data_IF_425890820641
#
_entry.id   IF_425890820641
#
_cell.length_a   1.000
_cell.length_b   1.000
_cell.length_c   1.000
_cell.angle_alpha   90.00
_cell.angle_beta   90.00
_cell.angle_gamma   90.00
#
_symmetry.space_group_name_H-M   'P 1'
#
loop_
_entity.id
_entity.type
_entity.pdbx_description
1 polymer ?
#
# COMPACT_ATOMS: atom_id res chain seq x y z
N UNK A 1 22.55 -4.84 -16.38
CA UNK A 1 22.18 -3.77 -17.31
C UNK A 1 23.24 -4.22 -18.69
N UNK A 2 22.64 -4.80 -19.48
CA UNK A 2 22.57 -5.28 -20.92
C UNK A 2 22.79 -4.22 -22.07
N UNK A 3 22.82 -3.09 -21.84
CA UNK A 3 23.08 -2.16 -23.05
C UNK A 3 21.29 -2.26 -24.05
N UNK A 4 20.67 -3.83 -24.30
CA UNK A 4 19.76 -3.68 -24.81
C UNK A 4 19.19 -2.51 -24.44
N UNK A 5 18.01 -2.45 -25.78
CA UNK A 5 16.47 -1.43 -25.71
C UNK A 5 15.78 -2.10 -24.59
N UNK A 6 15.15 -1.79 -23.81
CA UNK A 6 13.75 -1.93 -22.85
C UNK A 6 12.68 -1.72 -23.58
N UNK A 7 12.61 -3.49 -23.17
CA UNK A 7 10.94 -3.55 -23.31
C UNK A 7 10.20 -3.28 -22.40
N UNK A 8 10.56 -3.32 -21.09
CA UNK A 8 9.71 -2.81 -19.87
C UNK A 8 8.04 -2.15 -20.04
N UNK A 9 7.29 -2.77 -19.08
CA UNK A 9 5.83 -1.85 -19.28
C UNK A 9 5.51 -0.56 -19.78
N UNK A 10 6.57 0.03 -18.49
CA UNK A 10 6.69 1.78 -19.37
C UNK A 10 6.84 2.53 -20.37
N UNK A 11 7.68 1.50 -21.15
CA UNK A 11 8.53 1.46 -22.31
C UNK A 11 7.10 0.89 -23.55
N UNK A 12 6.43 0.02 -23.63
CA UNK A 12 5.86 -0.60 -24.16
C UNK A 12 4.02 0.18 -23.76
N UNK A 13 4.03 1.15 -23.18
CA UNK A 13 2.95 1.98 -22.22
C UNK A 13 2.56 3.08 -23.34
N UNK A 14 3.94 3.70 -23.12
CA UNK A 14 4.69 4.80 -24.31
C UNK A 14 4.48 4.74 -25.69
N UNK A 15 5.13 3.75 -26.03
CA UNK A 15 5.14 2.91 -27.31
C UNK A 15 3.42 2.80 -28.18
N UNK A 16 2.60 2.64 -26.92
CA UNK A 16 1.30 1.79 -27.36
C UNK A 16 0.49 3.07 -27.71
N UNK A 17 0.92 4.42 -27.69
CA UNK A 17 0.13 5.40 -28.08
C UNK A 17 0.49 5.52 -29.10
N UNK A 18 1.53 5.22 -30.28
CA UNK A 18 1.54 5.26 -31.48
C UNK A 18 1.27 4.20 -32.10
N UNK A 19 1.45 2.90 -31.37
CA UNK A 19 1.56 2.09 -32.17
C UNK A 19 0.92 0.83 -32.19
N UNK A 20 0.05 0.28 -32.74
CA UNK A 20 -0.95 -1.00 -32.10
C UNK A 20 -0.04 -2.33 -31.18
N UNK A 21 1.09 -2.78 -32.23
CA UNK A 21 1.91 -4.21 -31.58
C UNK A 21 2.30 -3.89 -30.30
N UNK A 22 2.91 -2.71 -29.37
CA UNK A 22 3.08 -2.54 -27.99
C UNK A 22 1.86 -2.93 -27.24
N UNK A 23 0.71 -2.71 -27.83
CA UNK A 23 -0.58 -2.73 -26.87
C UNK A 23 -0.62 -4.60 -27.04
N UNK A 24 -0.58 -4.77 -28.13
CA UNK A 24 -0.77 -6.29 -27.99
C UNK A 24 0.06 -7.24 -27.20
N UNK A 25 1.41 -7.25 -27.17
CA UNK A 25 2.49 -7.27 -26.12
C UNK A 25 2.27 -7.18 -24.72
N UNK A 26 1.80 -5.87 -23.94
CA UNK A 26 0.69 -5.64 -22.90
C UNK A 26 0.10 -6.73 -22.84
N UNK A 27 -0.79 -6.76 -23.63
CA UNK A 27 -2.48 -7.76 -23.35
C UNK A 27 -1.41 -9.46 -23.04
N UNK A 28 -0.70 -9.58 -24.00
CA UNK A 28 -0.46 -10.77 -24.17
C UNK A 28 0.29 -10.98 -22.53
N UNK A 29 1.45 -10.15 -22.18
CA UNK A 29 2.27 -10.19 -21.05
C UNK A 29 1.18 -10.04 -19.66
N UNK A 30 0.37 -9.38 -19.52
CA UNK A 30 -0.32 -9.42 -18.89
C UNK A 30 -1.19 -10.90 -19.04
N UNK A 31 -1.89 -11.55 -19.72
CA UNK A 31 -2.47 -12.60 -19.77
C UNK A 31 -1.37 -13.79 -19.40
N UNK A 32 -0.28 -13.92 -19.86
CA UNK A 32 0.70 -14.87 -19.76
C UNK A 32 0.98 -15.19 -18.40
N UNK A 33 1.12 -13.64 -17.84
CA UNK A 33 1.75 -13.52 -16.20
C UNK A 33 0.71 -14.17 -15.29
N UNK A 34 -0.26 -14.04 -15.81
CA UNK A 34 -1.81 -14.51 -15.06
C UNK A 34 -1.67 -15.99 -14.82
N UNK A 35 -1.74 -16.02 -16.14
CA UNK A 35 -1.85 -17.87 -16.42
C UNK A 35 -0.48 -18.21 -15.77
N UNK A 36 0.38 -18.47 -15.58
CA UNK A 36 1.68 -19.00 -15.55
C UNK A 36 2.18 -18.79 -14.00
N UNK A 37 1.73 -17.69 -13.60
CA UNK A 37 2.05 -17.41 -12.13
C UNK A 37 0.96 -18.01 -11.29
N UNK A 38 -0.77 -17.59 -11.81
CA UNK A 38 -1.51 -17.79 -10.82
C UNK A 38 -2.15 -19.10 -11.10
N UNK A 39 -3.01 -19.15 -12.66
CA UNK A 39 -4.08 -20.18 -12.60
C UNK A 39 -2.86 -21.74 -12.90
N UNK A 40 -1.89 -21.88 -13.69
CA UNK A 40 -1.50 -22.99 -13.62
C UNK A 40 -0.84 -23.74 -12.65
N UNK A 41 0.10 -22.51 -11.39
CA UNK A 41 1.06 -22.76 -10.65
C UNK A 41 0.39 -23.08 -9.13
N UNK A 42 -0.95 -22.12 -9.14
CA UNK A 42 -1.39 -22.31 -7.29
C UNK A 42 -2.20 -23.72 -7.54
N UNK A 43 -2.89 -24.17 -8.02
CA UNK A 43 -3.33 -25.72 -8.37
C UNK A 43 -2.43 -26.58 -8.06
N UNK A 44 -1.54 -26.48 -8.29
CA UNK A 44 -0.11 -27.65 -8.36
C UNK A 44 0.69 -27.78 -6.70
N UNK A 45 0.07 -26.27 -5.99
CA UNK A 45 0.69 -26.25 -4.89
C UNK A 45 -0.27 -26.58 -3.65
N UNK A 46 -1.62 -27.26 -4.14
CA UNK A 46 -2.50 -27.67 -2.80
C UNK A 46 -1.83 -28.53 -2.02
N UNK A 47 -1.54 -28.30 -0.98
CA UNK A 47 -1.58 -29.55 0.26
C UNK A 47 -2.07 -30.67 0.15
N UNK A 48 -1.75 -32.11 -0.11
CA UNK A 48 -2.89 -32.93 -0.39
C UNK A 48 -3.35 -33.08 1.30
N UNK A 49 -3.01 -33.42 2.39
CA UNK A 49 -3.12 -33.42 3.19
C UNK A 49 -4.50 -32.38 3.68
N UNK A 50 -4.75 -30.99 3.51
CA UNK A 50 -5.25 -30.32 4.18
C UNK A 50 -6.56 -29.90 3.04
N UNK A 51 -5.82 -30.21 1.81
CA UNK A 51 -6.71 -29.36 0.74
C UNK A 51 -6.74 -27.99 0.59
N UNK A 52 -5.81 -27.58 1.27
CA UNK A 52 -5.40 -25.99 0.81
C UNK A 52 -3.51 -25.24 0.13
N UNK A 53 -4.02 -24.25 0.11
CA UNK A 53 -2.62 -23.64 -0.15
C UNK A 53 -1.93 -22.85 1.05
N UNK A 54 -0.53 -23.44 1.06
CA UNK A 54 0.39 -22.93 1.93
C UNK A 54 1.25 -22.37 1.67
N UNK A 55 1.29 -20.75 2.44
CA UNK A 55 2.12 -19.93 2.00
C UNK A 55 3.36 -19.70 3.02
N UNK A 56 4.46 -19.50 2.51
CA UNK A 56 5.63 -19.13 4.02
C UNK A 56 6.27 -17.64 4.00
N UNK A 57 5.52 -16.89 5.56
CA UNK A 57 5.54 -16.04 5.77
C UNK A 57 6.83 -15.36 6.46
N UNK A 58 8.13 -14.41 5.76
CA UNK A 58 9.59 -14.41 6.04
C UNK A 58 9.39 -13.30 7.26
N UNK A 59 9.81 -13.09 8.29
CA UNK A 59 9.73 -11.88 8.49
C UNK A 59 11.14 -11.42 8.91
N UNK A 60 12.20 -11.93 8.55
CA UNK A 60 13.91 -11.25 8.49
C UNK A 60 14.07 -10.87 6.88
N UNK A 61 13.34 -10.25 5.93
CA UNK A 61 13.62 -10.41 4.67
C UNK A 61 13.58 -9.21 4.29
N UNK A 62 12.75 -8.18 4.71
CA UNK A 62 12.25 -6.87 4.07
C UNK A 62 13.07 -5.90 4.94
N UNK A 63 13.48 -4.72 4.75
CA UNK A 63 14.41 -3.69 5.56
C UNK A 63 13.75 -2.91 6.26
N UNK A 64 12.40 -2.83 5.56
CA UNK A 64 11.12 -1.92 6.24
C UNK A 64 10.72 -2.69 7.28
N UNK A 65 10.75 -3.93 7.15
CA UNK A 65 10.25 -4.88 8.54
C UNK A 65 8.27 -5.35 7.82
N UNK A 66 8.07 -5.64 7.03
CA UNK A 66 7.10 -5.77 6.21
C UNK A 66 7.27 -7.07 6.22
N UNK A 67 6.27 -8.01 6.32
CA UNK A 67 6.58 -9.70 5.93
C UNK A 67 6.20 -9.87 4.45
N UNK A 68 7.11 -10.71 3.84
CA UNK A 68 7.31 -10.80 2.82
C UNK A 68 6.84 -12.98 2.42
N UNK A 69 5.98 -12.76 1.39
CA UNK A 69 4.97 -14.14 1.23
C UNK A 69 5.97 -15.34 0.38
N UNK A 70 6.42 -16.62 0.43
CA UNK A 70 7.01 -17.66 -0.80
C UNK A 70 6.01 -18.57 -1.02
N UNK A 71 6.42 -19.24 -2.35
CA UNK A 71 5.76 -20.75 -2.06
C UNK A 71 4.25 -20.68 -1.69
N UNK A 72 3.68 -20.33 -1.85
CA UNK A 72 2.96 -18.90 -3.08
C UNK A 72 3.42 -18.08 -2.62
N UNK A 73 3.69 -16.93 -3.27
CA UNK A 73 3.47 -15.81 -2.55
C UNK A 73 2.16 -14.89 -2.62
N UNK A 74 0.95 -15.26 -1.73
CA UNK A 74 0.01 -14.83 -1.62
C UNK A 74 -0.31 -13.50 -1.38
N UNK A 75 0.83 -12.46 -1.31
CA UNK A 75 0.32 -10.88 -0.97
C UNK A 75 0.33 -10.36 -2.13
N UNK A 76 0.27 -10.78 -3.05
CA UNK A 76 0.65 -10.09 -4.85
C UNK A 76 -0.46 -10.73 -5.60
N UNK A 77 -1.32 -11.58 -5.02
CA UNK A 77 -2.55 -11.98 -5.99
C UNK A 77 -3.67 -10.74 -6.31
N UNK A 78 -3.40 -10.62 -7.61
CA UNK A 78 -4.30 -9.57 -8.65
C UNK A 78 -5.21 -9.07 -8.44
N UNK A 79 -5.43 -8.05 -8.38
CA UNK A 79 -6.69 -7.34 -8.13
C UNK A 79 -7.43 -6.24 -8.64
N UNK A 80 -6.31 -5.64 -9.95
CA UNK A 80 -6.75 -4.51 -10.71
C UNK A 80 -7.57 -4.35 -11.85
N UNK A 81 -7.41 -5.74 -12.69
CA UNK A 81 -8.63 -5.94 -14.13
C UNK A 81 -8.90 -7.07 -13.42
N UNK A 82 -10.02 -7.31 -14.23
CA UNK A 82 -11.19 -8.40 -14.44
C UNK A 82 -10.92 -9.74 -14.10
N UNK A 83 -9.57 -10.29 -14.32
CA UNK A 83 -8.99 -11.50 -15.08
C UNK A 83 -8.45 -11.61 -13.56
N UNK A 84 -7.69 -10.57 -13.35
CA UNK A 84 -7.32 -10.81 -11.73
C UNK A 84 -7.95 -10.91 -10.59
N UNK A 85 -9.27 -10.15 -10.72
CA UNK A 85 -10.15 -10.48 -9.77
C UNK A 85 -10.79 -11.89 -9.29
N UNK A 86 -10.95 -11.94 -11.29
CA UNK A 86 -11.07 -13.62 -11.41
C UNK A 86 -10.55 -14.50 -10.19
N UNK A 87 -8.89 -14.13 -10.38
CA UNK A 87 -8.18 -14.94 -9.34
C UNK A 87 -8.33 -15.10 -7.93
N UNK A 88 -8.63 -14.01 -7.85
CA UNK A 88 -9.06 -13.45 -6.34
C UNK A 88 -9.97 -14.83 -5.63
N UNK A 89 -10.74 -14.78 -6.71
CA UNK A 89 -12.52 -15.51 -6.44
C UNK A 89 -12.56 -16.66 -6.20
N UNK A 90 -11.56 -17.70 -6.45
CA UNK A 90 -10.80 -18.77 -6.29
C UNK A 90 -10.33 -19.30 -4.71
N UNK A 91 -10.28 -18.11 -4.03
CA UNK A 91 -10.34 -17.92 -2.47
C UNK A 91 -11.20 -18.06 -1.22
N UNK A 92 -11.93 -19.24 -1.43
CA UNK A 92 -12.82 -19.52 -1.09
C UNK A 92 -12.72 -19.83 0.68
N UNK A 93 -13.36 -19.85 1.45
CA UNK A 93 -13.85 -20.21 2.52
C UNK A 93 -14.35 -21.57 2.42
N UNK A 94 -14.17 -22.17 3.64
CA UNK A 94 -15.22 -23.88 3.52
C UNK A 94 -16.07 -24.16 4.21
N UNK A 95 -16.67 -24.68 4.22
CA UNK A 95 -18.04 -24.87 4.23
C UNK A 95 -18.62 -23.84 5.77
N UNK A 96 -19.83 -23.87 5.67
CA UNK A 96 -19.95 -22.76 7.04
C UNK A 96 -19.01 -21.58 7.52
N UNK A 97 -17.88 -21.53 6.90
CA UNK A 97 -17.56 -20.30 6.76
C UNK A 97 -17.70 -19.37 5.80
N UNK A 98 -17.19 -18.05 6.03
CA UNK A 98 -16.86 -16.93 4.62
C UNK A 98 -15.64 -16.49 4.98
N UNK A 99 -15.08 -15.77 4.23
CA UNK A 99 -13.67 -14.80 4.05
C UNK A 99 -14.34 -13.43 4.46
N UNK A 100 -13.63 -12.56 5.53
CA UNK A 100 -13.64 -11.88 6.01
C UNK A 100 -12.72 -11.07 5.87
N UNK A 101 -12.56 -9.85 5.44
CA UNK A 101 -11.19 -8.80 5.00
C UNK A 101 -10.85 -7.78 5.74
N UNK A 102 -10.25 -7.34 6.43
CA UNK A 102 -10.19 -6.00 7.42
C UNK A 102 -8.68 -5.34 6.86
N UNK A 103 -8.73 -4.50 6.39
CA UNK A 103 -8.19 -3.50 5.71
C UNK A 103 -7.75 -2.06 6.09
N UNK A 104 -6.64 -1.99 6.40
CA UNK A 104 -6.50 -0.01 7.03
C UNK A 104 -6.96 1.15 5.91
N UNK A 105 -7.59 1.81 6.10
CA UNK A 105 -8.23 2.86 5.34
C UNK A 105 -6.99 3.85 5.20
N UNK A 106 -6.07 3.86 4.10
CA UNK A 106 -5.04 5.42 4.01
C UNK A 106 -4.28 5.22 5.10
N UNK A 107 -3.24 4.14 5.38
CA UNK A 107 -2.51 4.23 6.71
C UNK A 107 -1.62 4.88 6.64
N UNK A 108 -0.89 4.71 5.31
CA UNK A 108 -0.43 5.32 5.07
C UNK A 108 0.07 7.02 4.83
N UNK A 109 -0.74 7.38 4.74
CA UNK A 109 -1.26 9.24 4.97
C UNK A 109 -1.80 9.53 6.44
N UNK A 110 -1.77 8.27 7.09
CA UNK A 110 -2.30 8.60 8.22
C UNK A 110 -1.33 8.77 9.00
N UNK A 111 -0.13 7.98 8.93
CA UNK A 111 1.02 7.91 9.22
C UNK A 111 1.84 8.98 8.85
N UNK A 112 1.89 9.54 7.38
CA UNK A 112 2.35 10.82 7.16
C UNK A 112 1.68 11.78 8.01
N UNK A 113 -0.03 12.07 8.20
CA UNK A 113 0.19 13.47 9.04
C UNK A 113 0.61 13.39 10.67
N UNK A 114 0.53 12.06 11.13
CA UNK A 114 1.33 11.66 12.58
C UNK A 114 2.70 11.96 12.76
N UNK A 115 3.73 11.35 11.65
CA UNK A 115 5.14 12.05 11.23
C UNK A 115 5.35 13.61 11.49
N UNK A 116 4.62 14.13 9.92
CA UNK A 116 4.95 14.99 9.88
C UNK A 116 4.57 16.37 10.53
N UNK A 117 3.43 15.98 11.59
CA UNK A 117 2.65 16.83 12.39
C UNK A 117 2.00 17.82 11.61
N UNK A 118 1.51 17.75 10.54
CA UNK A 118 1.34 18.88 9.94
C UNK A 118 -0.11 19.65 10.01
N UNK A 119 -0.40 19.97 10.63
CA UNK A 119 -1.98 20.85 10.93
C UNK A 119 -2.94 20.58 9.88
N UNK A 120 -2.02 20.65 8.70
CA UNK A 120 -3.69 20.63 7.52
C UNK A 120 -3.81 19.15 7.35
N UNK A 121 -3.08 18.29 7.34
CA UNK A 121 -3.48 17.15 7.38
C UNK A 121 -4.52 16.08 8.76
N UNK A 122 -3.56 16.95 9.61
CA UNK A 122 -4.15 16.19 10.89
C UNK A 122 -5.54 16.99 11.28
N UNK A 123 -5.92 18.14 10.79
CA UNK A 123 -7.37 18.82 10.60
C UNK A 123 -8.52 17.72 9.82
N UNK A 124 -7.26 17.61 8.54
CA UNK A 124 -8.52 16.89 7.39
C UNK A 124 -8.77 15.46 7.58
N UNK A 125 -8.18 14.73 8.57
CA UNK A 125 -8.36 13.88 9.15
C UNK A 125 -9.31 13.38 10.06
N UNK A 126 -9.03 14.87 10.83
CA UNK A 126 -10.04 14.82 12.23
C UNK A 126 -11.59 15.22 11.74
N UNK A 127 -11.61 15.60 10.43
CA UNK A 127 -12.83 16.25 9.93
C UNK A 127 -13.09 15.02 8.75
N UNK A 128 -12.69 13.62 8.86
CA UNK A 128 -13.37 13.11 8.17
C UNK A 128 -13.39 13.07 6.52
N UNK A 129 -12.57 14.23 5.76
CA UNK A 129 -12.34 14.72 4.84
C UNK A 129 -11.83 13.96 3.54
N UNK A 130 -11.98 13.54 2.69
CA UNK A 130 -11.23 13.60 1.40
C UNK A 130 -10.39 14.11 1.09
N UNK A 131 -8.95 13.75 1.60
CA UNK A 131 -7.64 14.38 1.28
C UNK A 131 -7.60 14.42 -0.35
N UNK A 132 -8.06 12.99 -0.97
CA UNK A 132 -7.53 13.40 -2.55
C UNK A 132 -8.07 13.93 -3.31
N UNK A 133 -10.04 14.56 -2.88
CA UNK A 133 -10.56 15.63 -3.25
C UNK A 133 -9.57 17.04 -2.72
N UNK A 134 -10.08 17.40 -2.08
CA UNK A 134 -9.30 18.62 -1.05
C UNK A 134 -8.47 19.22 -1.77
N UNK A 135 -6.78 17.88 -2.12
CA UNK A 135 -5.82 18.21 -2.67
C UNK A 135 -6.71 18.42 -4.06
N UNK A 136 -7.12 17.66 -5.32
CA UNK A 136 -7.98 18.27 -6.20
C UNK A 136 -8.52 19.42 -6.43
N UNK A 137 -8.80 19.82 -5.64
CA UNK A 137 -10.15 21.04 -5.81
C UNK A 137 -8.60 22.28 -5.52
N UNK A 138 -7.70 22.13 -5.01
CA UNK A 138 -6.69 23.42 -4.47
C UNK A 138 -5.88 23.10 -5.63
N UNK A 139 -5.12 22.10 -5.86
CA UNK A 139 -4.78 21.94 -7.16
C UNK A 139 -5.15 22.22 -8.54
N UNK A 140 -6.38 22.02 -8.82
CA UNK A 140 -6.91 22.78 -10.13
C UNK A 140 -7.98 23.67 -10.11
N UNK A 141 -7.56 24.44 -8.57
CA UNK A 141 -8.40 25.49 -8.27
C UNK A 141 -9.73 25.76 -8.34
N UNK A 142 -10.57 24.51 -8.35
CA UNK A 142 -11.87 24.16 -8.44
C UNK A 142 -12.36 23.51 -7.12
N UNK A 143 -14.29 24.22 -7.03
CA UNK A 143 -14.59 23.74 -5.50
C UNK A 143 -14.71 22.52 -5.44
N UNK A 144 -14.77 22.09 -4.38
CA UNK A 144 -14.43 20.30 -3.84
C UNK A 144 -15.77 19.60 -4.60
N UNK A 145 -16.63 20.12 -4.81
CA UNK A 145 -18.09 19.41 -5.41
C UNK A 145 -17.75 19.58 -6.40
N UNK A 146 -16.99 20.12 -7.44
CA UNK A 146 -16.95 20.02 -8.86
C UNK A 146 -15.75 19.39 -9.07
N UNK A 147 -14.90 18.26 -8.50
CA UNK A 147 -13.94 17.61 -8.32
C UNK A 147 -14.35 16.26 -8.90
N UNK A 148 -14.03 15.77 -10.44
CA UNK A 148 -14.53 14.81 -11.14
C UNK A 148 -13.66 13.88 -10.66
N UNK A 149 -14.04 12.78 -10.62
CA UNK A 149 -13.34 11.08 -10.12
C UNK A 149 -12.15 10.87 -10.68
N UNK A 150 -12.18 12.32 -12.04
CA UNK A 150 -10.84 11.60 -12.03
C UNK A 150 -9.50 12.53 -12.02
N UNK A 151 -10.01 13.74 -12.09
CA UNK A 151 -9.40 14.78 -10.72
C UNK A 151 -8.71 14.39 -9.37
N UNK A 152 -9.61 13.72 -9.23
CA UNK A 152 -9.59 12.90 -7.72
C UNK A 152 -8.19 11.65 -8.02
N UNK A 153 -8.74 10.86 -8.79
CA UNK A 153 -7.57 9.93 -9.40
C UNK A 153 -5.71 10.53 -9.39
N UNK A 154 -5.97 11.47 -9.94
CA UNK A 154 -4.66 12.00 -10.33
C UNK A 154 -4.47 13.15 -9.24
N UNK A 155 -5.39 13.54 -8.15
CA UNK A 155 -4.72 14.01 -7.20
C UNK A 155 -4.04 12.79 -5.72
N UNK A 156 -4.69 11.53 -5.88
CA UNK A 156 -4.72 10.11 -4.94
C UNK A 156 -3.01 9.97 -5.64
N UNK A 157 -2.46 9.91 -6.92
CA UNK A 157 -1.37 9.75 -7.90
C UNK A 157 -0.41 10.79 -7.30
N UNK A 158 -0.84 12.55 -6.69
CA UNK A 158 -0.15 13.52 -6.77
C UNK A 158 0.19 13.32 -5.03
N UNK A 159 -0.73 12.97 -4.10
CA UNK A 159 -0.70 12.67 -2.66
C UNK A 159 0.57 11.51 -2.55
N UNK A 160 0.25 10.44 -2.93
CA UNK A 160 1.56 9.07 -2.98
C UNK A 160 2.72 9.65 -3.60
N UNK A 161 2.68 10.21 -4.74
CA UNK A 161 4.06 10.23 -5.23
C UNK A 161 4.80 11.35 -4.20
N UNK A 162 4.11 12.95 -3.48
CA UNK A 162 4.75 13.79 -3.08
C UNK A 162 5.27 13.05 -1.60
N UNK A 163 4.51 12.39 -0.88
CA UNK A 163 4.66 11.94 0.04
C UNK A 163 5.96 10.69 0.28
N UNK A 164 5.96 10.03 -0.97
CA UNK A 164 6.46 9.47 -1.34
C UNK A 164 8.27 9.79 -1.46
N UNK A 165 8.18 11.20 -1.56
CA UNK A 165 9.56 11.98 -1.98
C UNK A 165 9.97 11.77 -3.43
N UNK A 166 8.94 11.69 -4.41
CA UNK A 166 8.94 12.04 -6.33
C UNK A 166 9.32 13.19 -6.24
N UNK A 167 10.05 13.52 -7.17
CA UNK A 167 10.32 14.64 -7.61
C UNK A 167 9.73 15.09 -8.70
N UNK A 168 9.20 16.71 -8.94
CA UNK A 168 8.82 17.20 -9.63
C UNK A 168 8.77 16.25 -11.80
N UNK A 169 9.96 15.71 -11.97
CA UNK A 169 10.11 14.88 -12.90
C UNK A 169 9.23 14.29 -12.85
N UNK A 170 9.34 12.91 -11.92
CA UNK A 170 8.40 12.09 -11.85
C UNK A 170 6.92 11.88 -11.61
N UNK A 171 7.01 13.04 -11.06
CA UNK A 171 5.50 13.63 -10.86
C UNK A 171 4.67 13.79 -12.39
N UNK A 172 5.32 14.57 -13.31
CA UNK A 172 5.19 15.30 -14.40
C UNK A 172 5.18 13.84 -15.17
N UNK A 173 5.67 12.82 -15.15
CA UNK A 173 5.76 11.52 -15.88
C UNK A 173 4.45 10.73 -15.63
N UNK A 174 4.51 10.75 -14.36
CA UNK A 174 3.36 9.82 -13.75
C UNK A 174 2.09 10.73 -14.22
N UNK A 175 1.80 11.91 -14.25
CA UNK A 175 0.89 12.43 -15.09
C UNK A 175 0.59 12.79 -16.48
N UNK A 176 1.91 12.53 -16.73
CA UNK A 176 2.05 12.98 -18.38
C UNK A 176 1.37 14.34 -18.69
N UNK A 177 1.95 15.52 -17.86
CA UNK A 177 1.90 16.87 -18.09
C UNK A 177 3.38 17.44 -18.00
N UNK A 178 3.48 18.54 -18.33
CA UNK A 178 4.79 19.18 -18.58
C UNK A 178 5.66 19.29 -17.55
N UNK A 179 6.92 19.29 -17.08
CA UNK A 179 7.72 19.68 -15.88
C UNK A 179 7.40 20.66 -14.90
N UNK A 180 6.78 22.05 -15.60
CA UNK A 180 6.72 22.81 -15.10
C UNK A 180 5.42 23.28 -14.04
N UNK A 181 4.70 22.28 -14.81
CA UNK A 181 3.25 22.16 -13.89
C UNK A 181 3.03 21.18 -12.90
N UNK A 182 4.11 20.13 -13.05
CA UNK A 182 4.24 19.19 -12.04
C UNK A 182 4.85 19.90 -10.71
N UNK A 183 5.68 21.14 -10.92
CA UNK A 183 6.57 22.07 -10.37
C UNK A 183 5.12 22.56 -9.71
N UNK A 184 4.76 23.45 -9.92
CA UNK A 184 3.43 24.05 -9.32
C UNK A 184 2.58 23.03 -8.62
N UNK A 185 2.22 22.61 -9.46
CA UNK A 185 1.59 21.38 -8.17
C UNK A 185 1.92 20.49 -6.94
N UNK A 186 3.29 20.30 -7.02
CA UNK A 186 4.01 20.42 -5.94
C UNK A 186 4.46 21.24 -4.73
N UNK A 187 4.26 22.83 -5.39
CA UNK A 187 4.88 23.54 -4.22
C UNK A 187 3.20 24.15 -3.51
N UNK A 188 2.19 24.02 -4.65
CA UNK A 188 0.70 24.26 -4.13
C UNK A 188 0.55 23.44 -3.17
N UNK A 189 1.19 22.06 -3.08
CA UNK A 189 1.50 20.93 -1.88
C UNK A 189 1.43 21.36 -0.74
N UNK A 190 3.20 21.90 -0.77
CA UNK A 190 3.65 22.07 0.60
C UNK A 190 3.66 23.25 1.06
N UNK A 191 2.95 24.74 0.21
CA UNK A 191 2.04 25.31 0.64
C UNK A 191 1.14 24.88 1.57
N UNK A 192 0.53 23.93 1.26
CA UNK A 192 -1.05 23.65 2.03
C UNK A 192 -0.54 22.69 3.07
N UNK A 193 0.47 21.84 3.26
CA UNK A 193 0.77 20.90 4.10
C UNK A 193 2.78 21.13 4.34
N UNK A 194 2.61 22.40 4.90
CA UNK A 194 3.85 22.66 5.26
C UNK A 194 5.36 21.37 5.78
N UNK A 195 4.39 20.96 6.89
CA UNK A 195 4.73 20.07 7.87
C UNK A 195 5.34 18.69 7.44
N UNK A 196 5.00 18.32 6.19
CA UNK A 196 5.17 17.54 5.17
C UNK A 196 6.64 17.81 4.68
N UNK A 197 6.42 18.99 4.05
CA UNK A 197 8.07 19.49 3.55
C UNK A 197 9.44 19.60 4.91
N UNK A 198 9.02 20.17 6.05
CA UNK A 198 9.98 19.75 6.95
C UNK A 198 10.25 18.55 7.42
N UNK A 199 8.99 17.59 7.75
CA UNK A 199 9.47 16.35 7.89
C UNK A 199 10.48 15.54 7.09
N UNK A 200 10.17 15.83 5.21
CA UNK A 200 11.01 15.25 4.39
C UNK A 200 12.46 15.71 4.28
N UNK A 201 12.34 16.96 4.73
CA UNK A 201 14.16 17.75 4.98
C UNK A 201 14.72 17.25 6.17
N UNK A 202 13.71 17.14 7.28
CA UNK A 202 14.84 17.09 8.38
C UNK A 202 14.83 15.12 8.75
N UNK A 203 14.27 14.53 7.99
CA UNK A 203 14.61 13.27 7.87
C UNK A 203 15.82 13.04 7.06
N UNK A 204 15.78 13.68 5.68
CA UNK A 204 17.09 13.75 4.70
C UNK A 204 18.26 13.83 5.48
N UNK A 205 17.89 15.17 6.53
CA UNK A 205 19.12 15.68 7.24
C UNK A 205 19.74 14.56 8.40
N UNK A 206 18.62 13.67 9.21
CA UNK A 206 18.76 12.68 9.76
C UNK A 206 19.44 11.87 9.49
N UNK A 207 19.44 11.06 7.98
CA UNK A 207 19.78 9.71 7.67
C UNK A 207 20.89 10.51 7.19
N UNK A 208 21.38 11.34 6.97
CA UNK A 208 22.48 11.77 6.44
C UNK A 208 23.56 11.78 7.39
N UNK A 209 23.27 12.22 8.54
CA UNK A 209 23.98 12.60 9.79
C UNK A 209 24.49 11.09 10.47
N UNK A 210 23.48 9.99 10.91
CA UNK A 210 23.36 9.03 11.64
C UNK A 210 23.58 8.02 10.29
N UNK A 211 23.40 7.95 9.10
CA UNK A 211 23.30 6.83 8.37
C UNK A 211 21.66 5.61 8.69
N UNK A 212 21.13 6.33 9.00
CA UNK A 212 19.99 5.41 9.26
C UNK A 212 18.61 6.02 9.77
N UNK A 213 17.54 5.27 9.10
CA UNK A 213 16.57 6.02 9.55
C UNK A 213 15.24 5.36 11.03
N UNK A 214 14.24 5.56 10.99
CA UNK A 214 13.68 4.87 12.25
C UNK A 214 12.10 4.97 12.34
N UNK A 215 11.14 3.49 12.10
CA UNK A 215 10.08 3.71 12.63
C UNK A 215 9.81 4.54 14.06
N UNK A 216 8.53 4.21 13.46
CA UNK A 216 7.60 5.22 14.82
C UNK A 216 7.99 4.48 16.20
N UNK A 217 8.10 3.20 16.04
CA UNK A 217 8.42 2.40 17.34
C UNK A 217 9.89 1.95 17.39
N UNK A 218 11.09 2.42 16.88
CA UNK A 218 12.42 2.96 16.54
C UNK A 218 13.06 1.39 15.67
N UNK A 219 12.41 0.89 15.15
CA UNK A 219 12.97 0.04 13.66
C UNK A 219 14.07 0.77 13.26
N UNK A 220 14.70 0.33 13.18
CA UNK A 220 16.36 1.41 12.27
C UNK A 220 16.18 0.74 10.54
N UNK A 221 16.23 1.58 9.88
CA UNK A 221 16.56 1.27 8.22
C UNK A 221 17.50 1.64 8.43
N UNK A 222 18.63 0.80 7.95
CA UNK A 222 20.28 1.57 7.60
C UNK A 222 20.55 2.37 5.90
N UNK A 223 20.80 2.89 5.30
CA UNK A 223 21.04 3.58 4.21
C UNK A 223 22.45 3.60 3.77
N UNK A 224 22.91 2.67 3.05
CA UNK A 224 24.50 2.55 2.95
C UNK A 224 25.01 3.40 1.76
N UNK A 225 23.79 3.71 0.73
CA UNK A 225 23.55 4.82 -0.49
C UNK A 225 23.86 6.66 0.29
N UNK A 226 23.45 6.93 1.45
CA UNK A 226 23.13 8.30 1.98
C UNK A 226 24.18 9.29 1.78
N UNK A 227 25.13 8.63 2.18
CA UNK A 227 26.13 9.11 1.65
C UNK A 227 27.31 8.89 0.41
N UNK A 228 26.52 8.59 -0.40
CA UNK A 228 27.74 8.01 -1.58
C UNK A 228 27.66 9.40 -2.96
N UNK A 229 28.85 9.35 -3.10
CA UNK A 229 29.58 10.53 -4.30
C UNK A 229 28.14 10.18 -5.28
N UNK A 230 27.95 9.39 -5.88
CA UNK A 230 26.76 8.78 -7.24
C UNK A 230 25.46 9.39 -6.59
N UNK A 231 25.57 10.71 -7.01
CA UNK A 231 24.38 11.50 -7.30
C UNK A 231 22.97 10.63 -7.32
N UNK A 232 22.95 9.45 -8.23
CA UNK A 232 22.09 9.38 -8.61
C UNK A 232 21.60 7.95 -7.55
N UNK A 233 22.51 7.66 -6.45
CA UNK A 233 22.52 6.24 -5.56
C UNK A 233 21.71 7.46 -4.45
N UNK A 234 22.57 8.44 -4.60
CA UNK A 234 22.14 9.25 -3.00
C UNK A 234 20.64 9.80 -3.00
N UNK A 235 20.48 10.24 -4.32
CA UNK A 235 18.59 10.69 -4.55
C UNK A 235 17.86 9.50 -4.49
N UNK A 236 18.17 8.06 -4.47
CA UNK A 236 17.57 6.80 -4.39
C UNK A 236 17.33 6.46 -2.63
N UNK A 237 19.01 6.73 -2.28
CA UNK A 237 18.73 6.54 -1.12
C UNK A 237 17.88 7.39 0.03
N UNK A 238 17.98 8.69 -0.11
CA UNK A 238 17.06 9.75 0.54
C UNK A 238 15.63 9.58 -0.33
N UNK A 239 15.36 9.13 -1.10
CA UNK A 239 13.52 8.74 -1.31
C UNK A 239 13.63 7.91 -0.27
N UNK A 240 14.26 6.94 -0.27
CA UNK A 240 14.26 5.89 0.94
C UNK A 240 14.25 6.08 2.20
N UNK A 241 14.94 6.78 2.62
CA UNK A 241 14.83 7.67 3.97
C UNK A 241 13.26 8.40 4.15
N UNK A 242 12.72 8.83 3.12
CA UNK A 242 11.51 9.25 3.68
C UNK A 242 10.51 8.20 3.45
N UNK A 243 10.44 7.35 3.03
CA UNK A 243 9.44 6.35 2.22
C UNK A 243 9.59 5.27 3.63
N UNK A 244 10.64 4.77 4.22
CA UNK A 244 10.73 3.46 4.77
C UNK A 244 10.26 3.75 6.13
N UNK A 245 10.22 4.88 7.46
CA UNK A 245 9.73 5.16 8.12
C UNK A 245 7.99 5.03 8.29
N UNK A 246 7.64 5.75 7.29
CA UNK A 246 6.35 5.65 7.32
C UNK A 246 6.12 3.72 6.51
N UNK A 247 6.36 3.26 5.55
CA UNK A 247 6.20 1.96 5.59
C UNK A 247 6.74 0.54 6.65
N UNK A 248 7.56 1.22 7.27
CA UNK A 248 7.83 0.71 8.43
C UNK A 248 6.83 0.83 9.66
N UNK A 249 6.04 2.02 9.90
CA UNK A 249 5.38 2.12 10.99
C UNK A 249 4.32 1.59 10.68
N UNK A 250 3.92 1.83 9.48
CA UNK A 250 2.92 0.28 8.42
C UNK A 250 2.73 -0.85 9.17
N UNK A 251 4.16 -1.51 8.52
CA UNK A 251 4.47 -3.03 9.13
C UNK A 251 4.59 -3.26 10.65
N UNK A 252 4.80 -2.34 11.56
CA UNK A 252 4.71 -2.42 13.16
C UNK A 252 3.74 -2.22 13.48
N UNK A 253 3.07 -1.58 12.97
CA UNK A 253 1.26 -1.15 13.18
C UNK A 253 0.58 -2.46 12.81
N UNK A 254 0.53 -3.10 11.78
CA UNK A 254 -0.56 -4.34 10.89
C UNK A 254 0.07 -5.53 12.44
N UNK A 255 1.66 -5.41 12.34
CA UNK A 255 2.56 -6.43 13.61
C UNK A 255 1.53 -6.66 14.52
N UNK A 256 1.65 -4.98 15.34
CA UNK A 256 1.03 -5.24 16.74
C UNK A 256 -0.81 -5.57 16.84
N UNK A 257 -1.72 -5.61 15.65
CA UNK A 257 -2.94 -5.58 15.10
C UNK A 257 -2.72 -6.68 15.43
N UNK A 258 -2.01 -7.82 14.47
CA UNK A 258 -2.09 -9.36 14.62
C UNK A 258 -1.46 -9.65 16.08
N UNK A 259 -1.13 -9.31 16.68
CA UNK A 259 -0.31 -10.07 17.98
C UNK A 259 -2.11 -10.19 18.99
N UNK A 260 -2.48 -8.70 19.11
CA UNK A 260 -3.79 -8.38 19.47
C UNK A 260 -4.81 -9.48 19.13
N UNK A 261 -5.01 -9.75 18.48
CA UNK A 261 -5.94 -10.56 17.31
C UNK A 261 -5.64 -12.20 17.80
N UNK A 262 -4.20 -12.20 17.98
CA UNK A 262 -4.18 -13.88 18.16
C UNK A 262 -4.49 -14.04 19.82
N UNK A 263 -3.89 -13.00 20.79
CA UNK A 263 -4.26 -12.79 22.20
C UNK A 263 -5.62 -13.00 22.27
N UNK A 264 -6.68 -12.54 21.53
CA UNK A 264 -8.53 -12.54 21.43
C UNK A 264 -8.52 -13.82 21.06
N UNK A 265 -8.27 -14.51 20.18
CA UNK A 265 -8.14 -15.94 19.52
C UNK A 265 -7.70 -16.57 20.30
N UNK A 266 -6.35 -16.47 21.25
CA UNK A 266 -6.28 -17.46 22.34
C UNK A 266 -7.04 -17.56 23.60
N UNK A 267 -7.84 -16.48 24.01
CA UNK A 267 -8.74 -16.10 25.31
C UNK A 267 -9.70 -16.33 25.01
N UNK A 268 -10.59 -16.38 24.10
CA UNK A 268 -12.11 -16.38 23.85
C UNK A 268 -11.86 -17.69 22.62
N UNK A 269 -10.86 -18.01 22.14
CA UNK A 269 -11.36 -19.15 21.05
C UNK A 269 -12.84 -19.25 19.58
N UNK A 270 -13.00 -18.23 19.46
CA UNK A 270 -13.96 -18.44 18.80
C UNK A 270 -13.99 -19.18 17.51
N UNK A 271 -14.64 -19.23 16.44
CA UNK A 271 -15.25 -20.22 15.30
C UNK A 271 -14.60 -19.12 14.12
N UNK A 272 -13.55 -18.37 14.59
CA UNK A 272 -12.32 -17.66 13.14
C UNK A 272 -11.31 -17.90 13.40
N UNK A 273 -10.46 -18.01 12.05
CA UNK A 273 -9.21 -18.17 11.54
C UNK A 273 -8.66 -16.84 10.73
N UNK A 274 -7.31 -16.45 12.04
CA UNK A 274 -6.58 -15.56 10.65
C UNK A 274 -5.65 -16.55 9.76
N UNK A 275 -6.08 -16.12 8.21
CA UNK A 275 -5.31 -16.90 7.27
C UNK A 275 -4.33 -16.33 6.52
N UNK A 276 -4.56 -14.90 5.90
CA UNK A 276 -3.44 -14.66 5.61
C UNK A 276 -3.68 -12.79 5.97
N UNK A 277 -2.35 -12.55 5.48
CA UNK A 277 -1.59 -10.75 5.82
C UNK A 277 -1.22 -10.35 4.82
N UNK A 278 -1.47 -9.34 4.21
CA UNK A 278 -2.12 -8.84 2.81
C UNK A 278 -1.58 -7.11 3.13
N UNK A 279 -0.18 -6.59 3.45
CA UNK A 279 0.72 -5.55 3.67
C UNK A 279 -0.39 -5.09 4.96
N UNK A 280 -1.29 -4.18 5.05
CA UNK A 280 -2.13 -3.61 5.65
C UNK A 280 -3.42 -4.09 5.60
N UNK A 281 -3.71 -5.26 5.34
CA UNK A 281 -4.54 -6.37 5.28
C UNK A 281 -4.52 -7.48 5.88
N UNK A 282 -5.67 -8.07 6.71
CA UNK A 282 -5.74 -8.76 7.61
C UNK A 282 -7.00 -9.58 6.77
N UNK A 283 -7.17 -10.99 6.79
CA UNK A 283 -8.24 -12.11 5.80
C UNK A 283 -8.15 -13.21 7.15
N UNK A 284 -9.75 -13.37 7.12
CA UNK A 284 -9.77 -14.51 7.82
C UNK A 284 -11.39 -15.42 7.49
N UNK A 285 -11.20 -16.76 7.73
CA UNK A 285 -12.23 -17.32 8.20
C UNK A 285 -13.32 -17.49 9.12
N UNK A 286 -14.35 -17.04 8.84
CA UNK A 286 -15.20 -16.83 9.87
C UNK A 286 -16.69 -17.60 9.86
N UNK A 287 -17.03 -18.85 11.29
CA UNK A 287 -18.44 -19.25 10.98
C UNK A 287 -19.25 -17.90 10.70
N UNK A 288 -20.19 -18.07 9.57
CA UNK A 288 -21.17 -17.82 9.30
C UNK A 288 -22.12 -16.79 9.90
N UNK A 289 -22.74 -17.41 10.91
CA UNK A 289 -23.33 -17.37 12.25
C UNK A 289 -22.52 -16.33 13.40
N UNK A 290 -21.01 -15.90 12.98
CA UNK A 290 -20.63 -15.36 13.78
C UNK A 290 -20.04 -13.79 13.62
N UNK A 291 -20.31 -13.59 12.07
CA UNK A 291 -19.58 -12.84 11.37
C UNK A 291 -19.84 -11.52 11.83
N UNK A 292 -20.86 -10.81 12.14
CA UNK A 292 -20.88 -9.73 12.93
C UNK A 292 -20.30 -9.37 13.82
N UNK A 293 -20.57 -9.98 14.65
CA UNK A 293 -19.48 -10.47 16.55
C UNK A 293 -18.21 -10.20 16.09
N UNK A 294 -17.66 -10.95 15.46
CA UNK A 294 -15.98 -10.89 14.70
C UNK A 294 -15.92 -10.18 14.09
N UNK A 295 -16.48 -9.20 13.19
CA UNK A 295 -15.85 -8.44 12.24
C UNK A 295 -15.97 -6.94 13.30
N UNK A 296 -16.92 -6.65 14.06
CA UNK A 296 -16.86 -5.56 15.08
C UNK A 296 -15.38 -6.10 15.61
N UNK A 297 -15.43 -6.89 16.37
CA UNK A 297 -13.87 -7.27 17.88
C UNK A 297 -12.56 -6.88 16.71
N UNK A 298 -12.54 -7.81 15.04
CA UNK A 298 -11.22 -7.24 15.01
C UNK A 298 -11.03 -5.76 14.40
N UNK A 299 -12.07 -5.19 13.81
CA UNK A 299 -12.21 -4.07 13.88
C UNK A 299 -12.04 -3.00 14.71
N UNK A 300 -12.17 -3.49 16.15
CA UNK A 300 -11.87 -2.80 17.37
C UNK A 300 -10.37 -3.20 17.55
N UNK A 301 -9.98 -4.39 17.33
CA UNK A 301 -8.39 -4.87 17.82
C UNK A 301 -7.30 -3.87 16.88
N UNK A 302 -7.92 -4.14 15.84
CA UNK A 302 -6.77 -3.05 15.07
C UNK A 302 -7.29 -1.65 14.72
N UNK A 303 -7.78 -1.15 14.89
CA UNK A 303 -8.19 0.32 15.16
C UNK A 303 -7.48 0.73 16.68
N UNK A 304 -7.15 0.08 17.38
CA UNK A 304 -6.63 0.39 18.83
C UNK A 304 -5.55 -0.03 19.01
N UNK A 305 -4.73 -0.95 17.94
CA UNK A 305 -3.81 -1.67 18.24
C UNK A 305 -2.14 -0.77 18.34
N UNK A 306 -2.25 0.91 18.19
CA UNK A 306 -1.74 2.05 18.32
C UNK A 306 -2.09 3.34 18.92
N UNK A 307 -1.78 3.77 18.95
CA UNK A 307 -2.17 5.08 19.29
C UNK A 307 -1.30 6.39 18.18
N UNK A 308 -1.93 7.08 17.57
CA UNK A 308 -1.48 7.96 16.56
C UNK A 308 -2.29 9.64 16.39
N UNK A 309 -1.53 10.39 16.05
CA UNK A 309 -2.72 11.78 16.12
C UNK A 309 -3.52 12.21 15.46
N UNK A 310 -4.04 11.20 14.39
CA UNK A 310 -5.26 10.55 14.01
C UNK A 310 -5.37 9.77 14.08
N UNK A 311 -7.13 8.98 13.91
CA UNK A 311 -7.38 7.28 14.29
C UNK A 311 -7.34 7.02 13.31
N UNK A 312 -6.73 5.33 13.58
CA UNK A 312 -6.70 4.67 12.37
C UNK A 312 -8.04 4.27 12.04
N UNK A 313 -8.46 3.77 10.68
CA UNK A 313 -9.48 3.30 10.12
C UNK A 313 -9.70 1.99 9.56
N UNK A 314 -10.40 0.80 9.67
CA UNK A 314 -10.42 -0.08 9.20
C UNK A 314 -11.74 -0.18 8.61
N UNK A 315 -11.63 -0.84 7.10
CA UNK A 315 -12.59 -1.21 5.99
C UNK A 315 -13.00 -2.97 6.85
N UNK A 316 -14.18 -3.33 6.60
CA UNK A 316 -13.98 -4.35 7.02
C UNK A 316 -15.25 -5.13 6.42
N UNK A 317 -14.68 -6.12 5.50
CA UNK A 317 -15.58 -6.88 4.41
C UNK A 317 -16.14 -8.32 4.72
N UNK A 318 -16.79 -9.35 4.07
CA UNK A 318 -17.34 -10.49 4.02
C UNK A 318 -17.76 -10.83 2.69
N UNK A 319 -17.16 -11.71 2.57
CA UNK A 319 -17.86 -12.76 1.29
C UNK A 319 -17.53 -14.16 1.42
N UNK A 320 -18.31 -15.02 0.29
CA UNK A 320 -17.82 -16.71 -0.12
C UNK A 320 -16.42 -16.27 -0.30
N UNK A 321 -16.07 -15.50 -1.33
CA UNK A 321 -14.53 -15.34 -1.45
C UNK A 321 -14.11 -14.11 -1.47
N UNK A 322 -12.43 -13.93 -1.48
CA UNK A 322 -11.37 -13.29 -1.16
C UNK A 322 -11.80 -11.74 -2.25
N UNK A 323 -12.70 -11.88 -3.16
CA UNK A 323 -12.46 -10.66 -4.21
C UNK A 323 -14.19 -9.87 -3.55
N UNK A 324 -15.15 -10.90 -3.05
CA UNK A 324 -16.33 -10.11 -2.36
C UNK A 324 -16.21 -9.85 -0.98
N UNK A 325 -15.34 -10.38 -0.25
CA UNK A 325 -14.94 -9.64 0.95
C UNK A 325 -13.84 -7.96 1.06
N UNK A 326 -13.68 -7.82 -0.03
CA UNK A 326 -13.22 -6.41 -0.22
C UNK A 326 -13.89 -5.34 -1.22
#
# INVERSE_FOLDING_TARGET
PGGAPSTSEEVLEELALDYPLPKVILEYRGLAKLKSTYTDKLPLMINPKTGRVHTSYHQAVTATGRLSSTDPNLQNIPVRNEEGRRIRQAFIAPEDYVIVSADYSQIELRIMAHLSRDKGLLTAFAEGKDIHRATAAEVFGLPLETVTSEQRRSAKAINFGLIYGMSAFGLARQLNIPRKEAQKYMDLYFERYPGVLEYMERTRAQAKEQGYVETLDGRRLYLPDIKSSNGARRAAAERAAINAPMQGTAADIIKRAMIAVDAWLQAEQPRVRMIMQVHDELVFEVHKDDVDAVAKQIHQLMENCTRLDVPLLVEVGSGENWDQAH
#
